data_IF_177983748448
#
_entry.id   IF_177983748448
#
_cell.length_a   1.000
_cell.length_b   1.000
_cell.length_c   1.000
_cell.angle_alpha   90.00
_cell.angle_beta   90.00
_cell.angle_gamma   90.00
#
_symmetry.space_group_name_H-M   'P 1'
#
loop_
_entity.id
_entity.type
_entity.pdbx_description
1 polymer ?
#
# COMPACT_ATOMS: atom_id res chain seq x y z
N UNK A 1 -1.32 12.38 25.07
CA UNK A 1 -1.49 10.93 24.83
C UNK A 1 -0.16 10.01 24.63
N UNK A 2 0.25 8.86 24.99
CA UNK A 2 1.30 8.52 25.20
C UNK A 2 1.25 7.46 23.64
N UNK A 3 1.76 7.88 22.41
CA UNK A 3 1.21 6.82 21.19
C UNK A 3 1.72 5.58 21.11
N UNK A 4 1.04 4.41 20.85
CA UNK A 4 1.79 3.13 20.65
C UNK A 4 1.72 2.70 19.51
N UNK A 5 2.74 1.39 18.99
CA UNK A 5 2.13 0.90 17.88
C UNK A 5 1.44 -0.41 18.10
N UNK A 6 0.20 -0.04 17.21
CA UNK A 6 -0.66 -0.89 17.43
C UNK A 6 -0.51 -2.22 16.37
N UNK A 7 0.10 -2.00 15.45
CA UNK A 7 -0.35 -2.62 14.04
C UNK A 7 1.17 -2.74 13.02
N UNK A 8 1.75 -3.99 12.71
CA UNK A 8 2.75 -3.52 11.47
C UNK A 8 2.48 -4.42 10.68
N UNK A 9 2.48 -3.98 9.03
CA UNK A 9 2.45 -4.65 8.29
C UNK A 9 3.67 -4.75 6.88
N UNK A 10 3.81 -5.93 6.45
CA UNK A 10 4.81 -5.70 5.41
C UNK A 10 4.09 -5.95 4.26
N UNK A 11 4.42 -5.72 3.06
CA UNK A 11 3.22 -5.57 1.91
C UNK A 11 4.12 -6.06 0.75
N UNK A 12 5.66 -5.88 1.11
CA UNK A 12 6.21 -5.52 -0.54
C UNK A 12 7.75 -4.98 0.07
N UNK A 13 8.46 -4.55 -1.40
CA UNK A 13 9.46 -3.50 -1.49
C UNK A 13 10.97 -4.71 -1.23
N UNK A 14 12.39 -4.00 -1.14
CA UNK A 14 13.56 -4.43 -1.36
C UNK A 14 13.57 -4.93 -0.40
N UNK A 15 13.35 -4.74 0.92
CA UNK A 15 13.64 -5.99 2.48
C UNK A 15 13.43 -6.85 2.69
N UNK A 16 12.08 -7.42 1.52
CA UNK A 16 11.40 -8.70 1.66
C UNK A 16 12.61 -9.83 0.93
N UNK A 17 12.70 -11.13 1.98
CA UNK A 17 13.44 -11.63 1.99
C UNK A 17 13.99 -12.82 0.26
N UNK A 18 12.69 -12.47 -0.33
CA UNK A 18 13.45 -12.78 -1.79
C UNK A 18 13.28 -12.05 -2.91
N UNK A 19 14.09 -10.93 -2.05
CA UNK A 19 15.12 -10.09 -3.19
C UNK A 19 16.55 -10.10 -2.75
N UNK A 20 17.04 -10.57 -3.61
CA UNK A 20 18.03 -11.20 -3.42
C UNK A 20 19.56 -10.50 -3.50
N UNK A 21 18.96 -9.36 -4.31
CA UNK A 21 20.14 -8.13 -4.73
C UNK A 21 20.71 -7.06 -3.83
N UNK A 22 19.62 -7.47 -2.47
CA UNK A 22 19.88 -6.78 -0.93
C UNK A 22 20.24 -7.22 0.11
N UNK A 23 21.54 -6.68 0.88
CA UNK A 23 22.28 -7.22 1.65
C UNK A 23 21.91 -6.05 2.75
N UNK A 24 21.15 -6.75 3.95
CA UNK A 24 21.00 -6.22 5.09
C UNK A 24 21.97 -6.46 6.03
N UNK A 25 22.71 -5.03 6.36
CA UNK A 25 24.01 -4.94 7.09
C UNK A 25 23.58 -5.22 8.08
N UNK A 26 23.18 -4.51 8.97
CA UNK A 26 21.78 -3.91 10.81
C UNK A 26 20.62 -4.05 10.37
N UNK A 27 19.72 -4.70 11.07
CA UNK A 27 18.32 -4.34 11.26
C UNK A 27 18.45 -4.58 13.15
N UNK A 28 17.90 -3.47 13.71
CA UNK A 28 17.41 -3.34 14.99
C UNK A 28 15.59 -3.37 15.10
N UNK A 29 15.43 -3.94 14.48
CA UNK A 29 14.17 -4.16 14.20
C UNK A 29 13.21 -5.14 13.96
N UNK A 30 14.08 -5.96 13.11
CA UNK A 30 13.33 -7.32 12.68
C UNK A 30 14.62 -8.36 12.66
N UNK A 31 14.50 -9.52 13.18
CA UNK A 31 15.01 -10.28 13.62
C UNK A 31 15.33 -11.76 12.15
N UNK A 32 14.09 -11.37 10.97
CA UNK A 32 14.45 -11.64 9.80
C UNK A 32 13.58 -10.62 8.80
N UNK A 33 14.53 -10.35 7.54
CA UNK A 33 13.73 -10.05 6.32
C UNK A 33 12.32 -10.27 6.29
N UNK A 34 10.91 -9.55 5.94
CA UNK A 34 9.84 -9.51 5.70
C UNK A 34 9.43 -10.97 4.89
N UNK A 35 8.69 -11.95 4.75
CA UNK A 35 8.28 -12.89 3.58
C UNK A 35 7.25 -11.97 2.32
N UNK A 36 7.85 -12.69 1.02
CA UNK A 36 7.02 -11.71 0.27
C UNK A 36 5.18 -11.94 0.67
N UNK A 37 4.56 -10.90 0.53
CA UNK A 37 3.02 -11.06 0.54
C UNK A 37 2.39 -11.43 -1.10
N UNK A 38 1.35 -12.27 -0.84
CA UNK A 38 0.46 -12.88 -2.14
C UNK A 38 -0.89 -12.29 -1.43
N UNK A 39 -1.56 -12.31 -2.33
CA UNK A 39 -3.42 -11.67 -2.43
C UNK A 39 -3.71 -12.46 -3.39
N UNK A 40 -4.96 -13.07 -2.83
CA UNK A 40 -5.48 -14.35 -3.75
C UNK A 40 -4.77 -14.62 -5.35
N UNK A 41 -3.47 -15.28 -5.07
CA UNK A 41 -2.86 -15.76 -5.69
C UNK A 41 -1.71 -15.33 -6.30
N UNK A 42 -1.79 -13.38 -6.17
CA UNK A 42 -0.94 -12.45 -6.77
C UNK A 42 0.18 -12.03 -6.03
N UNK A 43 1.52 -12.32 -6.12
CA UNK A 43 2.69 -11.70 -5.61
C UNK A 43 2.21 -10.12 -5.60
N UNK A 44 2.59 -9.84 -4.48
CA UNK A 44 2.76 -7.98 -4.04
C UNK A 44 3.76 -7.69 -4.86
N UNK A 45 3.93 -6.91 -5.86
CA UNK A 45 5.37 -5.78 -6.40
C UNK A 45 5.69 -4.88 -6.35
N UNK A 46 6.66 -4.57 -6.18
CA UNK A 46 6.86 -3.05 -5.45
C UNK A 46 6.43 -2.76 -3.76
N UNK A 47 6.34 -1.76 -3.68
CA UNK A 47 6.21 -1.09 -2.21
C UNK A 47 4.79 -0.69 -1.99
N UNK A 48 4.28 -0.33 -0.95
CA UNK A 48 3.20 0.64 -1.08
C UNK A 48 3.31 2.25 -1.03
N UNK A 49 2.41 2.72 -2.28
CA UNK A 49 2.90 4.02 -2.42
C UNK A 49 1.81 5.12 -1.66
N UNK A 50 0.54 5.70 -2.65
CA UNK A 50 -0.70 6.28 -2.06
C UNK A 50 -1.13 5.32 -1.44
N UNK A 51 -1.91 6.67 -0.20
CA UNK A 51 -2.96 5.77 0.18
C UNK A 51 -4.36 6.40 0.36
N UNK A 52 -4.86 5.78 0.18
CA UNK A 52 -6.59 6.30 0.56
C UNK A 52 -7.03 5.64 1.65
N UNK A 53 -7.73 6.72 2.39
CA UNK A 53 -8.44 6.15 3.76
C UNK A 53 -10.12 6.62 3.50
N UNK A 54 -11.03 5.80 3.93
CA UNK A 54 -12.36 5.85 3.99
C UNK A 54 -12.41 6.83 4.72
N UNK A 55 -13.87 7.52 4.42
CA UNK A 55 -14.30 8.68 5.41
C UNK A 55 -14.92 7.99 6.74
N UNK A 56 -15.09 6.98 7.11
CA UNK A 56 -15.76 6.31 8.20
C UNK A 56 -14.21 5.72 8.90
N UNK A 57 -12.62 5.43 8.22
CA UNK A 57 -11.42 5.70 8.70
C UNK A 57 -11.32 3.98 9.37
N UNK A 58 -12.01 3.30 8.30
CA UNK A 58 -12.28 1.52 8.61
C UNK A 58 -10.96 0.80 7.40
N UNK A 59 -11.33 1.62 6.33
CA UNK A 59 -10.63 0.92 4.95
C UNK A 59 -9.87 1.78 4.45
N UNK A 60 -8.65 1.20 4.43
CA UNK A 60 -7.17 2.13 3.35
C UNK A 60 -6.73 1.43 2.56
N UNK A 61 -7.27 1.96 1.47
CA UNK A 61 -7.14 1.75 -0.01
C UNK A 61 -5.24 1.68 -0.05
N UNK A 62 -4.27 1.15 -0.64
CA UNK A 62 -2.94 1.02 -1.27
C UNK A 62 -2.89 1.17 -2.30
N UNK A 63 -1.79 1.97 -3.10
CA UNK A 63 -1.98 1.42 -4.29
C UNK A 63 -0.14 0.95 -4.81
N UNK A 64 0.66 0.86 -5.72
CA UNK A 64 1.70 0.14 -5.86
C UNK A 64 2.92 1.53 -6.43
N UNK A 65 2.38 1.68 -7.41
CA UNK A 65 3.30 2.79 -8.32
C UNK A 65 3.41 4.32 -7.75
N UNK A 66 4.22 4.67 -7.60
CA UNK A 66 5.21 6.38 -7.73
C UNK A 66 5.33 6.97 -9.24
N UNK A 67 5.91 6.33 -9.96
CA UNK A 67 6.19 7.34 -11.28
C UNK A 67 7.04 6.65 -12.17
N UNK A 68 6.72 6.21 -13.54
CA UNK A 68 6.69 4.97 -13.97
C UNK A 68 8.29 5.21 -14.78
N UNK A 69 8.98 6.42 -14.65
CA UNK A 69 10.73 6.16 -14.65
C UNK A 69 11.31 5.78 -13.73
N UNK A 70 10.52 5.73 -12.35
CA UNK A 70 11.38 5.52 -10.97
C UNK A 70 11.45 3.83 -10.70
N UNK A 71 9.64 3.57 -11.07
CA UNK A 71 9.50 2.12 -11.16
C UNK A 71 9.95 1.37 -11.66
N UNK A 72 10.43 1.79 -13.36
CA UNK A 72 11.39 0.91 -14.19
C UNK A 72 12.65 0.65 -13.02
N UNK A 73 13.31 1.48 -12.67
CA UNK A 73 14.69 1.67 -12.26
C UNK A 73 14.92 0.65 -10.64
N UNK A 74 13.54 0.77 -10.11
CA UNK A 74 13.34 0.48 -8.54
C UNK A 74 12.98 -0.94 -9.03
N UNK A 75 11.67 -1.23 -9.24
CA UNK A 75 10.74 -1.90 -9.48
C UNK A 75 10.82 -2.85 -10.83
N UNK A 76 11.21 -2.95 -11.78
CA UNK A 76 11.12 -3.69 -12.73
C UNK A 76 10.47 -4.55 -13.20
N UNK A 77 9.79 -5.57 -12.20
CA UNK A 77 9.39 -6.62 -12.48
C UNK A 77 7.39 -5.70 -11.69
N UNK A 78 7.46 -5.21 -11.09
CA UNK A 78 5.74 -4.55 -10.86
C UNK A 78 5.98 -4.15 -12.44
N UNK A 79 6.72 -2.78 -12.92
CA UNK A 79 6.26 -2.51 -14.28
C UNK A 79 6.24 -3.74 -15.48
N UNK A 80 6.34 -4.92 -15.54
CA UNK A 80 6.45 -5.91 -16.46
C UNK A 80 4.84 -6.25 -16.23
N UNK A 81 4.65 -6.70 -14.66
CA UNK A 81 3.71 -7.49 -14.18
C UNK A 81 2.05 -7.15 -14.04
N UNK A 82 2.35 -4.98 -13.93
CA UNK A 82 1.18 -4.55 -13.76
C UNK A 82 1.12 -4.47 -12.11
N UNK A 83 0.91 -3.13 -11.55
CA UNK A 83 0.69 -2.86 -10.41
C UNK A 83 -0.20 -2.93 -9.25
N UNK A 84 -0.67 -2.93 -8.40
CA UNK A 84 -1.95 -3.33 -7.59
C UNK A 84 -2.73 -2.55 -6.65
N UNK A 85 -3.79 -2.30 -5.96
CA UNK A 85 -4.41 -1.82 -5.22
C UNK A 85 -4.74 -3.26 -4.42
N UNK A 86 -4.71 -2.72 -3.21
CA UNK A 86 -4.40 -3.57 -1.74
C UNK A 86 -5.93 -2.61 -1.16
N UNK A 87 -6.68 -3.65 0.16
CA UNK A 87 -6.89 -3.04 1.31
C UNK A 87 -7.16 -3.61 2.27
N UNK A 88 -6.84 -2.38 3.47
CA UNK A 88 -5.82 -2.89 4.85
C UNK A 88 -7.32 -2.48 5.32
N UNK A 89 -8.04 -3.45 5.88
CA UNK A 89 -9.03 -3.15 7.74
C UNK A 89 -8.48 -2.21 8.54
N UNK A 90 -9.04 -1.62 8.91
CA UNK A 90 -8.57 -1.02 10.33
C UNK A 90 -9.27 -0.73 11.28
N UNK A 91 -8.84 -1.21 12.55
CA UNK A 91 -9.68 -1.10 13.84
C UNK A 91 -9.96 0.19 14.51
N UNK A 92 -10.82 1.08 14.15
CA UNK A 92 -10.72 2.39 14.42
C UNK A 92 -11.15 2.36 16.57
N UNK A 93 -11.59 1.28 16.70
CA UNK A 93 -11.78 1.33 18.07
C UNK A 93 -10.71 0.98 19.36
N UNK A 94 -10.30 -0.29 19.16
CA UNK A 94 -9.01 -1.10 19.58
C UNK A 94 -7.84 -0.47 19.02
N UNK A 95 -7.42 -0.12 18.04
CA UNK A 95 -6.14 0.32 17.02
C UNK A 95 -5.50 -0.62 16.60
N UNK A 96 -5.20 -0.74 15.36
CA UNK A 96 -4.41 -1.85 14.63
C UNK A 96 -5.14 -2.13 13.47
N UNK A 97 -4.50 -2.97 12.17
CA UNK A 97 -4.53 -2.66 10.97
C UNK A 97 -4.53 -4.11 10.41
N UNK A 98 -5.19 -4.86 9.44
CA UNK A 98 -4.71 -5.95 8.76
C UNK A 98 -5.21 -5.82 7.71
N UNK A 99 -4.39 -6.75 6.47
CA UNK A 99 -4.73 -6.80 5.07
C UNK A 99 -5.55 -7.73 5.30
N UNK A 100 -6.70 -7.09 4.20
CA UNK A 100 -7.96 -7.68 3.51
C UNK A 100 -7.48 -8.77 2.24
N UNK A 101 -7.68 -9.86 2.66
CA UNK A 101 -7.03 -11.04 1.53
C UNK A 101 -8.05 -10.93 0.81
N UNK A 102 -9.42 -10.65 0.88
CA UNK A 102 -9.98 -10.85 0.15
C UNK A 102 -10.60 -9.66 -1.29
N UNK A 103 -9.56 -8.93 -0.97
CA UNK A 103 -10.00 -7.41 -1.52
C UNK A 103 -8.46 -7.34 -2.38
N UNK A 104 -8.54 -7.68 -3.85
CA UNK A 104 -7.52 -7.11 -4.67
C UNK A 104 -7.92 -6.49 -6.23
N UNK A 105 -7.21 -5.40 -6.54
CA UNK A 105 -7.08 -5.03 -7.71
C UNK A 105 -5.80 -5.30 -8.61
N UNK A 106 -5.89 -6.48 -9.80
CA UNK A 106 -4.83 -6.22 -10.41
C UNK A 106 -4.67 -5.75 -11.51
N UNK A 107 -3.77 -4.94 -12.18
CA UNK A 107 -3.17 -4.39 -13.46
C UNK A 107 -2.78 -4.75 -14.21
N UNK A 108 -2.64 -5.93 -13.86
CA UNK A 108 -1.38 -7.02 -14.77
C UNK A 108 -2.42 -7.24 -16.10
N UNK A 109 -3.67 -6.81 -16.44
CA UNK A 109 -4.49 -7.72 -17.58
C UNK A 109 -5.17 -6.36 -18.17
N UNK A 110 -4.91 -5.37 -17.76
CA UNK A 110 -5.10 -4.16 -18.76
C UNK A 110 -4.97 -4.35 -20.36
N UNK A 111 -6.02 -3.77 -20.94
CA UNK A 111 -6.13 -3.81 -22.05
C UNK A 111 -5.19 -3.63 -23.12
N UNK A 112 -3.93 -2.54 -22.57
CA UNK A 112 -2.95 -2.09 -23.31
C UNK A 112 -1.50 -2.67 -22.59
N UNK A 113 -1.74 -3.67 -22.13
CA UNK A 113 -0.74 -4.12 -21.46
C UNK A 113 -0.82 -4.03 -20.21
N UNK A 114 -0.26 -4.39 -18.84
CA UNK A 114 -0.01 -3.96 -17.54
C UNK A 114 0.06 -2.36 -17.37
N UNK A 115 -0.72 -1.84 -16.14
CA UNK A 115 -0.76 -0.57 -16.24
C UNK A 115 -0.48 -0.42 -14.58
N UNK A 116 -0.13 0.65 -14.04
CA UNK A 116 0.51 1.16 -13.01
C UNK A 116 -0.69 2.23 -12.03
N UNK A 117 -1.21 1.99 -11.14
CA UNK A 117 -1.91 2.73 -10.38
C UNK A 117 -1.44 3.33 -9.43
N UNK A 118 -1.69 4.79 -9.63
CA UNK A 118 -1.05 5.50 -8.88
C UNK A 118 -2.25 6.10 -7.66
N UNK A 119 -2.84 7.38 -7.78
CA UNK A 119 -4.12 8.16 -7.56
C UNK A 119 -5.66 7.01 -7.33
N UNK A 120 -6.00 7.17 -6.14
CA UNK A 120 -7.42 7.08 -6.13
C UNK A 120 -8.59 7.87 -5.50
N UNK A 121 -9.16 8.15 -5.84
CA UNK A 121 -10.39 9.10 -5.79
C UNK A 121 -11.88 8.43 -5.68
N UNK A 122 -12.62 8.70 -4.75
CA UNK A 122 -13.82 8.40 -4.03
C UNK A 122 -14.93 9.19 -4.44
N UNK A 123 -16.05 8.25 -5.17
CA UNK A 123 -17.30 9.00 -6.09
C UNK A 123 -17.53 10.23 -4.67
N UNK A 124 -18.14 11.34 -4.77
CA UNK A 124 -18.32 12.30 -3.46
C UNK A 124 -17.44 12.46 -2.25
N UNK A 125 -16.19 12.48 -2.92
CA UNK A 125 -14.93 13.03 -1.37
C UNK A 125 -14.32 11.93 -0.90
N UNK A 126 -13.03 12.15 -0.66
CA UNK A 126 -11.83 11.36 0.54
C UNK A 126 -11.22 12.32 1.03
N UNK A 127 -10.69 11.68 2.20
CA UNK A 127 -9.79 12.34 3.28
C UNK A 127 -8.72 13.44 2.48
N UNK A 128 -8.53 13.32 1.69
CA UNK A 128 -7.31 14.03 0.98
C UNK A 128 -7.60 15.05 -0.44
N UNK A 129 -9.37 14.79 -0.53
CA UNK A 129 -9.81 15.87 -2.36
C UNK A 129 -10.07 17.02 -1.08
N UNK A 130 -10.94 16.79 -0.05
CA UNK A 130 -12.17 18.05 0.51
C UNK A 130 -11.38 19.04 1.70
N UNK A 131 -11.52 19.65 1.71
CA UNK A 131 -11.36 20.92 2.50
C UNK A 131 -12.48 21.45 2.68
N UNK A 132 -12.64 20.85 4.80
CA UNK A 132 -13.60 21.51 4.96
C UNK A 132 -13.30 23.36 5.63
N UNK A 133 -14.38 23.93 5.43
CA UNK A 133 -14.09 25.46 6.14
C UNK A 133 -14.84 25.41 7.46
N UNK A 134 -13.83 25.67 8.49
CA UNK A 134 -14.42 25.57 10.00
C UNK A 134 -15.11 27.01 9.78
N UNK A 135 -16.36 27.62 10.23
CA UNK A 135 -17.12 28.15 10.69
C UNK A 135 -16.75 28.57 11.96
N UNK A 136 -15.21 29.55 11.82
CA UNK A 136 -14.46 29.92 13.63
C UNK A 136 -15.32 31.23 13.97
N UNK A 137 -16.77 31.24 13.76
CA UNK A 137 -16.73 32.37 14.10
C UNK A 137 -17.43 32.20 15.72
N UNK A 138 -16.60 32.54 16.69
CA UNK A 138 -16.55 33.33 18.23
C UNK A 138 -17.60 33.47 18.60
#
# INVERSE_FOLDING_TARGET
>A
ENPRLTGQLFLGGFICEDWKNVKVLEDKELTKRPEPRFVKGRRLEGGPQMMQLSLDGKRLYVSSSLFSPWDKQFYPTMVEKGGTIIQIDIDVVNGGLKLNEDFLVDFGNEPYGPALPHEMRYPGGDCTSDIWLANDEK
#
